data_IF_995380220640
#
_entry.id   IF_995380220640
#
_cell.length_a   1.000
_cell.length_b   1.000
_cell.length_c   1.000
_cell.angle_alpha   90.00
_cell.angle_beta   90.00
_cell.angle_gamma   90.00
#
_symmetry.space_group_name_H-M   'P 1'
#
loop_
_entity.id
_entity.type
_entity.pdbx_description
1 polymer ?
#
# COMPACT_ATOMS: atom_id res chain seq x y z
N UNK A 1 -0.43 -5.14 15.58
CA UNK A 1 -1.49 -5.47 16.31
C UNK A 1 -1.40 -7.06 16.43
N UNK A 2 -0.92 -7.78 15.82
CA UNK A 2 -0.74 -9.48 16.28
C UNK A 2 0.21 -9.55 17.51
N UNK A 3 1.59 -8.93 17.51
CA UNK A 3 3.01 -8.46 18.54
C UNK A 3 2.11 -8.07 19.56
N UNK A 4 1.31 -6.96 19.53
CA UNK A 4 0.53 -6.72 20.49
C UNK A 4 -0.26 -7.45 21.96
N UNK A 5 -1.01 -8.02 21.00
CA UNK A 5 -1.83 -8.80 21.38
C UNK A 5 -1.55 -9.86 22.29
N UNK A 6 -0.17 -10.47 21.57
CA UNK A 6 1.27 -10.92 22.28
C UNK A 6 1.74 -11.32 23.17
N UNK A 7 2.01 -10.14 23.29
CA UNK A 7 2.74 -9.56 24.32
C UNK A 7 2.20 -8.80 25.61
N UNK A 8 1.04 -9.07 25.11
CA UNK A 8 0.19 -8.76 26.43
C UNK A 8 -0.36 -10.00 27.13
N UNK A 9 -1.05 -10.75 26.29
CA UNK A 9 -1.26 -12.35 26.41
C UNK A 9 -0.11 -13.07 27.67
N UNK A 10 1.14 -12.91 26.75
CA UNK A 10 2.00 -13.24 27.98
C UNK A 10 2.07 -12.96 29.30
N UNK A 11 1.95 -11.53 28.83
CA UNK A 11 2.44 -10.80 30.24
C UNK A 11 1.39 -11.05 31.05
N UNK A 12 -0.19 -11.14 30.85
CA UNK A 12 -0.87 -11.80 32.02
C UNK A 12 -1.07 -13.10 32.24
N UNK A 13 -0.21 -14.33 31.38
CA UNK A 13 -0.26 -15.62 31.69
C UNK A 13 0.90 -15.52 33.14
N UNK A 14 1.89 -14.98 32.69
CA UNK A 14 2.71 -14.57 33.43
C UNK A 14 2.15 -14.18 35.26
N UNK A 15 1.27 -13.34 34.86
CA UNK A 15 0.85 -13.10 36.61
C UNK A 15 -0.26 -14.50 37.13
N UNK A 16 -1.21 -14.76 35.79
CA UNK A 16 -2.11 -15.95 36.09
C UNK A 16 -1.32 -17.17 36.94
N UNK A 17 0.21 -17.60 37.40
CA UNK A 17 0.80 -18.69 37.41
C UNK A 17 1.42 -17.96 38.87
N UNK A 18 1.24 -16.54 39.16
CA UNK A 18 1.89 -15.93 40.52
C UNK A 18 1.28 -15.64 41.13
N UNK A 19 1.74 -16.03 42.89
CA UNK A 19 0.62 -15.72 43.81
C UNK A 19 1.03 -14.59 44.52
N UNK A 20 1.48 -13.90 43.92
CA UNK A 20 1.31 -12.39 44.29
C UNK A 20 1.69 -10.92 42.90
N UNK A 21 0.20 -10.91 42.41
CA UNK A 21 0.22 -10.38 41.10
C UNK A 21 0.72 -8.71 41.67
N UNK A 22 1.54 -8.14 41.10
CA UNK A 22 2.23 -6.89 40.92
C UNK A 22 2.23 -5.86 39.62
N UNK A 23 1.74 -4.84 39.65
CA UNK A 23 1.64 -4.39 37.97
C UNK A 23 2.69 -4.06 37.63
N UNK A 24 3.74 -3.91 38.77
CA UNK A 24 5.27 -3.97 38.15
C UNK A 24 5.71 -5.09 37.64
N UNK A 25 4.93 -6.28 37.63
CA UNK A 25 5.82 -7.56 36.88
C UNK A 25 5.31 -7.70 35.50
N UNK A 26 3.83 -6.54 35.23
CA UNK A 26 3.34 -6.86 33.93
C UNK A 26 4.18 -6.05 32.93
N UNK A 27 4.61 -4.25 33.60
CA UNK A 27 4.42 -3.27 33.12
C UNK A 27 5.81 -3.71 32.09
N UNK A 28 6.87 -4.07 32.15
CA UNK A 28 8.31 -4.66 31.20
C UNK A 28 7.28 -5.19 29.95
N UNK A 29 6.61 -6.17 29.88
CA UNK A 29 5.49 -7.17 28.64
C UNK A 29 4.74 -5.90 27.98
N UNK A 30 4.21 -5.03 28.89
CA UNK A 30 3.07 -3.90 28.21
C UNK A 30 3.94 -2.95 27.43
N UNK A 31 5.01 -2.58 27.83
CA UNK A 31 5.89 -1.32 26.94
C UNK A 31 6.42 -2.29 25.54
N UNK A 32 7.21 -3.45 25.51
CA UNK A 32 7.39 -4.76 24.44
C UNK A 32 6.07 -4.57 23.54
N UNK A 33 5.22 -4.65 24.31
CA UNK A 33 3.72 -4.28 23.15
C UNK A 33 3.66 -3.27 22.28
N UNK A 34 3.70 -1.90 23.34
CA UNK A 34 3.74 -0.84 22.56
C UNK A 34 4.83 -0.39 21.30
N UNK A 35 6.10 -0.69 21.97
CA UNK A 35 6.95 -0.51 20.84
C UNK A 35 6.67 -1.56 19.09
N UNK A 36 6.27 -2.64 19.46
CA UNK A 36 5.29 -3.36 18.40
C UNK A 36 4.30 -2.83 17.44
N UNK A 37 3.50 -1.87 17.72
CA UNK A 37 2.86 -0.54 17.28
C UNK A 37 3.69 0.25 16.94
N UNK A 38 4.81 0.63 17.87
CA UNK A 38 5.20 1.97 16.84
C UNK A 38 5.94 1.57 15.76
N UNK A 39 6.54 0.29 15.76
CA UNK A 39 7.21 -0.44 14.47
C UNK A 39 6.34 -0.54 13.27
N UNK A 40 5.15 -1.29 13.47
CA UNK A 40 4.08 -1.56 12.70
C UNK A 40 4.12 -0.21 12.01
N UNK A 41 3.57 0.77 12.48
CA UNK A 41 2.56 2.80 12.37
C UNK A 41 4.45 2.65 11.32
N UNK A 42 5.64 2.48 12.14
CA UNK A 42 6.90 3.03 11.47
C UNK A 42 6.94 2.40 9.98
N UNK A 43 6.66 0.96 9.24
CA UNK A 43 6.44 0.13 8.43
C UNK A 43 5.31 0.59 7.37
N UNK A 44 3.93 0.94 7.92
CA UNK A 44 3.26 1.16 7.30
C UNK A 44 3.07 2.33 6.68
N UNK A 45 3.41 3.03 7.53
CA UNK A 45 2.97 4.84 6.68
C UNK A 45 3.60 4.75 5.78
N UNK A 46 5.40 4.84 5.41
CA UNK A 46 6.10 4.63 4.64
C UNK A 46 5.70 3.74 2.98
N UNK A 47 5.09 3.04 3.82
CA UNK A 47 5.00 1.51 2.31
C UNK A 47 3.60 2.31 1.80
N UNK A 48 2.73 2.53 2.39
CA UNK A 48 1.18 3.44 1.84
C UNK A 48 1.66 4.65 1.23
N UNK A 49 2.35 5.45 1.15
CA UNK A 49 3.08 6.72 1.01
C UNK A 49 3.44 6.37 -0.50
N UNK A 50 4.55 5.39 -0.68
CA UNK A 50 5.41 4.86 -1.96
C UNK A 50 4.25 4.30 -2.74
N UNK A 51 3.69 2.92 -2.41
CA UNK A 51 1.98 2.85 -3.06
C UNK A 51 1.56 3.56 -3.89
N UNK A 52 0.96 4.76 -3.02
CA UNK A 52 0.49 5.96 -3.62
C UNK A 52 1.09 6.54 -4.61
N UNK A 53 2.56 6.56 -4.40
CA UNK A 53 3.36 7.15 -5.02
C UNK A 53 3.60 6.36 -6.92
N UNK A 54 3.85 5.19 -6.78
CA UNK A 54 3.76 4.91 -7.87
C UNK A 54 2.25 4.39 -8.09
N UNK A 55 1.19 4.38 -7.58
CA UNK A 55 -0.08 4.00 -8.16
C UNK A 55 -0.42 5.43 -9.33
N UNK A 56 0.06 6.31 -8.27
CA UNK A 56 -0.20 7.43 -9.36
C UNK A 56 0.58 7.80 -10.86
N UNK A 57 2.02 7.27 -10.36
CA UNK A 57 2.59 7.29 -11.16
C UNK A 57 2.33 6.08 -12.61
N UNK A 58 1.57 5.11 -12.29
CA UNK A 58 1.44 3.99 -13.55
C UNK A 58 -0.24 4.60 -14.08
N UNK A 59 -0.81 5.62 -13.48
CA UNK A 59 -1.94 5.72 -13.63
C UNK A 59 -1.57 6.84 -14.73
N UNK A 60 -0.88 8.11 -14.51
CA UNK A 60 -0.34 8.81 -15.79
C UNK A 60 0.42 8.20 -16.52
N UNK A 61 1.40 7.06 -16.59
CA UNK A 61 1.38 6.62 -17.58
C UNK A 61 0.75 6.04 -18.76
N UNK A 62 -0.37 5.45 -17.85
CA UNK A 62 -1.30 4.47 -18.81
C UNK A 62 -2.41 5.71 -19.36
N UNK A 63 -2.73 6.67 -18.70
CA UNK A 63 -3.22 7.58 -19.55
C UNK A 63 -2.55 8.33 -20.81
N UNK A 64 -1.48 8.51 -21.17
CA UNK A 64 -0.44 8.80 -21.87
C UNK A 64 -0.36 7.69 -22.75
N UNK A 65 -0.07 6.51 -22.61
CA UNK A 65 -0.42 5.75 -23.83
C UNK A 65 -1.82 5.61 -24.09
N UNK A 66 -2.87 5.35 -23.66
CA UNK A 66 -4.31 5.79 -24.13
C UNK A 66 -4.57 7.11 -24.80
N UNK A 67 -4.07 8.52 -24.94
CA UNK A 67 -4.03 9.24 -25.57
C UNK A 67 -3.44 9.27 -26.76
N UNK A 68 -1.93 8.52 -26.67
CA UNK A 68 -1.19 8.06 -28.03
C UNK A 68 -2.17 7.19 -28.37
N UNK A 69 -2.69 6.29 -28.57
CA UNK A 69 -3.47 5.22 -28.98
C UNK A 69 -4.83 5.79 -29.66
N UNK A 70 -5.44 6.73 -29.02
CA UNK A 70 -6.18 7.53 -30.19
C UNK A 70 -5.65 8.71 -31.12
N UNK A 71 -4.22 9.08 -30.61
CA UNK A 71 -4.11 10.24 -31.80
C UNK A 71 -3.46 9.06 -33.28
N UNK A 72 -3.07 7.98 -32.70
CA UNK A 72 -2.73 7.08 -33.52
C UNK A 72 -3.60 6.59 -34.67
N UNK A 73 -4.24 5.98 -33.85
CA UNK A 73 -5.85 5.61 -34.38
C UNK A 73 -6.35 6.72 -35.30
N UNK A 74 -6.43 7.85 -34.61
CA UNK A 74 -7.07 8.52 -35.60
C UNK A 74 -6.42 9.46 -37.08
N UNK A 75 -4.44 9.17 -37.12
CA UNK A 75 -3.90 9.62 -38.37
C UNK A 75 -4.06 8.46 -38.95
N UNK A 76 -3.92 7.39 -38.80
CA UNK A 76 -4.48 5.76 -39.59
C UNK A 76 -5.63 6.13 -40.53
N UNK A 77 -6.78 6.26 -39.64
CA UNK A 77 -8.12 6.32 -40.02
C UNK A 77 -8.00 7.56 -41.25
N UNK A 78 -7.22 8.94 -41.04
CA UNK A 78 -7.29 10.14 -41.97
C UNK A 78 -6.94 9.46 -43.32
N UNK A 79 -5.10 8.81 -43.03
CA UNK A 79 -4.57 8.27 -44.28
C UNK A 79 -5.80 7.05 -44.88
N UNK A 80 -6.11 6.45 -44.30
CA UNK A 80 -6.95 5.18 -44.96
C UNK A 80 -7.94 6.40 -46.05
N UNK A 81 -8.63 7.26 -45.55
CA UNK A 81 -9.84 8.11 -45.74
C UNK A 81 -9.23 8.69 -47.30
N UNK A 82 -7.51 9.70 -46.82
CA UNK A 82 -7.41 10.21 -47.88
C UNK A 82 -7.08 9.32 -49.12
N UNK A 83 -6.65 8.03 -48.89
CA UNK A 83 -5.87 7.18 -49.87
C UNK A 83 -7.77 6.70 -50.51
N UNK A 84 -8.37 6.81 -50.25
CA UNK A 84 -9.94 6.16 -50.75
C UNK A 84 -10.42 7.71 -51.91
N UNK A 85 -9.72 8.51 -51.27
CA UNK A 85 -10.44 9.56 -52.40
C UNK A 85 -9.68 9.48 -53.91
N UNK A 86 -7.99 9.52 -53.57
CA UNK A 86 -7.36 9.60 -54.62
C UNK A 86 -7.38 8.42 -55.29
N UNK A 87 -7.98 7.13 -55.09
CA UNK A 87 -8.37 6.03 -56.05
C UNK A 87 -9.51 6.34 -56.90
N UNK A 88 -10.42 6.95 -56.84
CA UNK A 88 -11.87 7.55 -57.20
C UNK A 88 -11.71 8.83 -58.42
N UNK A 89 -10.28 9.56 -58.76
CA UNK A 89 -10.20 10.24 -59.77
C UNK A 89 -9.35 9.57 -60.63
#
# INVERSE_FOLDING_TARGET
>A
LFGTVWGIMHSFRGLATSSQATLAAVAPGISEALIATAMGLFAAIPAVLAYNRFASRVDALLNRYESFVDEFSGLLQRQSYAQRRGASE
#
